data_IF_310478114765
#
_entry.id   IF_310478114765
#
_cell.length_a   1.000
_cell.length_b   1.000
_cell.length_c   1.000
_cell.angle_alpha   90.00
_cell.angle_beta   90.00
_cell.angle_gamma   90.00
#
_symmetry.space_group_name_H-M   'P 1'
#
loop_
_entity.id
_entity.type
_entity.pdbx_description
1 polymer ?
#
# COMPACT_ATOMS: atom_id res chain seq x y z
N UNK A 1 -44.58 -68.55 -72.20
CA UNK A 1 -44.37 -68.57 -70.46
C UNK A 1 -42.75 -67.96 -70.99
N UNK A 2 -42.46 -66.05 -70.13
CA UNK A 2 -42.10 -66.20 -69.11
C UNK A 2 -40.81 -66.88 -68.35
N UNK A 3 -39.81 -66.24 -68.02
CA UNK A 3 -39.71 -65.15 -67.42
C UNK A 3 -38.51 -64.05 -67.23
N UNK A 4 -38.43 -63.29 -67.17
CA UNK A 4 -37.27 -62.16 -66.65
C UNK A 4 -35.22 -62.72 -66.60
N UNK A 5 -35.28 -61.77 -67.06
CA UNK A 5 -33.63 -61.03 -66.58
C UNK A 5 -33.00 -60.75 -64.95
N UNK A 6 -32.23 -60.97 -65.06
CA UNK A 6 -31.60 -60.11 -63.88
C UNK A 6 -30.25 -60.12 -64.10
N UNK A 7 -30.52 -58.72 -64.22
CA UNK A 7 -28.93 -57.73 -64.25
C UNK A 7 -28.67 -57.62 -62.59
N UNK A 8 -27.36 -58.00 -62.69
CA UNK A 8 -26.77 -57.57 -61.24
C UNK A 8 -25.88 -56.49 -61.83
N UNK A 9 -26.33 -54.69 -61.62
CA UNK A 9 -25.88 -53.84 -60.89
C UNK A 9 -24.56 -54.04 -59.94
N UNK A 10 -23.48 -54.39 -60.14
CA UNK A 10 -22.75 -54.36 -58.81
C UNK A 10 -22.08 -52.57 -59.78
N UNK A 11 -22.52 -51.85 -58.61
CA UNK A 11 -21.91 -50.42 -58.61
C UNK A 11 -20.19 -50.57 -59.16
N UNK A 12 -20.10 -50.08 -60.15
CA UNK A 12 -18.76 -49.60 -59.98
C UNK A 12 -17.77 -48.30 -58.70
N UNK A 13 -17.32 -49.66 -58.12
CA UNK A 13 -16.42 -48.51 -57.22
C UNK A 13 -15.83 -47.64 -57.82
N UNK A 14 -15.90 -46.12 -58.35
CA UNK A 14 -15.13 -45.73 -59.09
C UNK A 14 -14.25 -44.90 -58.11
N UNK A 15 -13.02 -45.43 -58.48
CA UNK A 15 -11.76 -44.79 -57.44
C UNK A 15 -12.13 -43.67 -57.65
N UNK A 16 -11.72 -42.72 -56.40
CA UNK A 16 -11.34 -41.02 -56.46
C UNK A 16 -10.27 -40.73 -57.31
N UNK A 17 -10.72 -39.91 -58.23
CA UNK A 17 -10.33 -39.27 -59.35
C UNK A 17 -8.86 -38.26 -58.42
N UNK A 18 -7.93 -38.08 -59.17
CA UNK A 18 -7.12 -37.29 -58.47
C UNK A 18 -7.05 -36.01 -58.72
N UNK A 19 -7.62 -35.54 -58.95
CA UNK A 19 -8.16 -33.75 -59.15
C UNK A 19 -9.60 -34.32 -57.71
N UNK A 20 -10.23 -34.89 -57.51
CA UNK A 20 -10.86 -34.73 -56.40
C UNK A 20 -10.20 -35.26 -55.09
N UNK A 21 -9.50 -35.93 -55.08
CA UNK A 21 -8.46 -36.22 -54.15
C UNK A 21 -7.32 -34.34 -53.93
N UNK A 22 -7.36 -33.67 -54.90
CA UNK A 22 -7.02 -32.44 -54.94
C UNK A 22 -7.61 -31.29 -54.11
N UNK A 23 -8.85 -31.55 -54.68
CA UNK A 23 -9.84 -30.76 -54.26
C UNK A 23 -10.41 -30.76 -52.89
N UNK A 24 -9.94 -32.60 -52.30
CA UNK A 24 -10.58 -32.37 -50.94
C UNK A 24 -9.57 -31.93 -50.09
N UNK A 25 -8.38 -31.77 -50.30
CA UNK A 25 -6.51 -31.58 -49.51
C UNK A 25 -7.15 -30.10 -49.57
N UNK A 26 -7.84 -29.30 -50.54
CA UNK A 26 -7.40 -27.88 -50.73
C UNK A 26 -8.51 -27.68 -50.21
N UNK A 27 -9.49 -28.13 -49.42
CA UNK A 27 -10.95 -27.74 -48.49
C UNK A 27 -10.84 -28.12 -47.35
N UNK A 28 -10.16 -29.30 -46.95
CA UNK A 28 -9.45 -29.45 -45.59
C UNK A 28 -8.52 -28.36 -45.22
N UNK A 29 -7.78 -27.88 -45.96
CA UNK A 29 -6.79 -27.03 -46.32
C UNK A 29 -7.32 -25.48 -45.73
N UNK A 30 -8.36 -24.75 -46.40
CA UNK A 30 -9.08 -23.87 -46.36
C UNK A 30 -9.81 -24.13 -44.86
N UNK A 31 -10.48 -25.10 -44.23
CA UNK A 31 -11.11 -25.30 -42.93
C UNK A 31 -10.21 -25.37 -41.74
N UNK A 32 -8.95 -26.53 -42.04
CA UNK A 32 -8.14 -26.21 -41.05
C UNK A 32 -7.44 -24.83 -40.50
N UNK A 33 -6.88 -23.72 -41.94
CA UNK A 33 -6.37 -22.58 -41.61
C UNK A 33 -7.34 -21.69 -41.26
N UNK A 34 -8.87 -21.82 -41.63
CA UNK A 34 -9.79 -20.85 -40.81
C UNK A 34 -10.20 -21.67 -39.17
N UNK A 35 -10.19 -22.62 -38.83
CA UNK A 35 -10.28 -22.82 -37.82
C UNK A 35 -9.29 -22.71 -36.86
N UNK A 36 -7.70 -22.81 -37.33
CA UNK A 36 -6.61 -22.07 -36.65
C UNK A 36 -6.89 -20.82 -36.28
N UNK A 37 -7.25 -19.35 -37.38
CA UNK A 37 -7.63 -18.34 -37.41
C UNK A 37 -8.44 -18.09 -35.73
N UNK A 38 -9.68 -19.15 -35.89
CA UNK A 38 -10.54 -18.76 -34.99
C UNK A 38 -10.05 -19.16 -33.55
N UNK A 39 -9.31 -20.00 -34.04
CA UNK A 39 -8.77 -20.34 -32.40
C UNK A 39 -8.05 -19.35 -31.70
N UNK A 40 -6.83 -18.98 -32.65
CA UNK A 40 -6.05 -17.40 -32.47
C UNK A 40 -6.44 -16.33 -31.83
N UNK A 41 -7.54 -16.12 -32.28
CA UNK A 41 -8.73 -15.12 -32.40
C UNK A 41 -9.03 -15.24 -30.74
N UNK A 42 -9.72 -16.44 -30.72
CA UNK A 42 -10.17 -16.85 -28.87
C UNK A 42 -9.64 -16.65 -28.00
N UNK A 43 -8.51 -17.28 -28.77
CA UNK A 43 -6.99 -17.21 -27.18
C UNK A 43 -6.81 -15.49 -27.40
N UNK A 44 -6.53 -15.28 -27.71
CA UNK A 44 -5.94 -13.87 -27.60
C UNK A 44 -7.04 -12.77 -27.04
N UNK A 45 -8.50 -12.98 -27.31
CA UNK A 45 -9.52 -12.52 -26.34
C UNK A 45 -9.42 -12.76 -25.19
N UNK A 46 -9.06 -14.48 -24.73
CA UNK A 46 -9.17 -14.83 -23.23
C UNK A 46 -7.93 -13.94 -22.64
N UNK A 47 -7.14 -14.12 -23.64
CA UNK A 47 -5.42 -13.69 -22.68
C UNK A 47 -5.74 -12.06 -22.11
N UNK A 48 -6.46 -11.24 -23.26
CA UNK A 48 -6.70 -10.06 -23.00
C UNK A 48 -7.97 -9.57 -21.70
N UNK A 49 -8.91 -10.41 -21.52
CA UNK A 49 -9.43 -10.35 -21.05
C UNK A 49 -9.47 -10.99 -18.80
N UNK A 50 -7.92 -12.14 -19.24
CA UNK A 50 -7.48 -12.20 -17.94
C UNK A 50 -6.41 -11.49 -17.72
N UNK A 51 -5.96 -10.53 -18.33
CA UNK A 51 -4.83 -9.57 -17.67
C UNK A 51 -5.45 -8.22 -17.29
N UNK A 52 -6.59 -7.86 -18.14
CA UNK A 52 -7.73 -6.89 -17.47
C UNK A 52 -8.27 -7.28 -16.11
N UNK A 53 -8.70 -8.38 -16.13
CA UNK A 53 -9.26 -8.73 -14.26
C UNK A 53 -8.12 -9.07 -13.32
N UNK A 54 -7.10 -9.28 -13.64
CA UNK A 54 -5.32 -9.21 -12.64
C UNK A 54 -5.30 -8.33 -12.63
N UNK A 55 -5.51 -7.59 -13.73
CA UNK A 55 -5.08 -5.88 -13.17
C UNK A 55 -5.64 -5.33 -12.38
N UNK A 56 -7.32 -5.39 -12.60
CA UNK A 56 -8.22 -4.84 -11.79
C UNK A 56 -8.20 -5.91 -10.62
N UNK A 57 -8.35 -6.74 -10.53
CA UNK A 57 -7.86 -7.39 -8.72
C UNK A 57 -6.30 -6.67 -7.60
N UNK A 58 -5.27 -6.74 -8.89
CA UNK A 58 -4.04 -5.56 -8.05
C UNK A 58 -4.16 -4.35 -7.63
N UNK A 59 -5.39 -3.90 -8.63
CA UNK A 59 -5.57 -2.26 -8.13
C UNK A 59 -6.40 -2.36 -6.86
N UNK A 60 -7.49 -3.30 -6.75
CA UNK A 60 -8.12 -2.83 -5.69
C UNK A 60 -7.56 -3.25 -4.34
N UNK A 61 -6.76 -4.24 -4.78
CA UNK A 61 -6.35 -5.00 -3.54
C UNK A 61 -5.07 -4.12 -3.02
N UNK A 62 -4.42 -3.75 -3.42
CA UNK A 62 -3.16 -2.17 -3.50
C UNK A 62 -3.87 -0.99 -3.01
N UNK A 63 -5.41 -0.86 -3.18
CA UNK A 63 -5.99 0.58 -3.06
C UNK A 63 -6.52 -0.07 -1.81
N UNK A 64 -7.17 -1.62 -1.32
CA UNK A 64 -7.75 -1.70 -0.35
C UNK A 64 -6.35 -1.20 0.96
N UNK A 65 -5.61 -1.64 0.68
CA UNK A 65 -4.58 -1.97 1.68
C UNK A 65 -3.95 -0.39 2.13
N UNK A 66 -3.97 0.21 0.78
CA UNK A 66 -4.14 1.96 0.90
C UNK A 66 -4.72 2.42 1.75
N UNK A 67 -5.95 2.21 1.97
CA UNK A 67 -7.05 2.63 2.55
C UNK A 67 -6.99 2.57 3.73
N UNK A 68 -6.62 1.40 4.37
CA UNK A 68 -6.81 0.96 5.86
C UNK A 68 -5.92 1.68 6.49
N UNK A 69 -4.64 1.58 6.00
CA UNK A 69 -3.65 2.52 6.24
C UNK A 69 -3.76 3.82 6.32
N UNK A 70 -4.23 4.32 5.15
CA UNK A 70 -3.76 6.00 5.09
C UNK A 70 -5.45 6.70 5.87
N UNK A 71 -6.21 5.93 6.04
CA UNK A 71 -7.43 5.95 7.20
C UNK A 71 -6.75 6.62 8.34
N UNK A 72 -5.87 5.55 8.75
CA UNK A 72 -5.48 5.62 10.37
C UNK A 72 -4.28 6.66 10.65
N UNK A 73 -4.37 7.62 9.50
CA UNK A 73 -3.04 8.68 9.60
C UNK A 73 -3.45 9.51 10.72
N UNK A 74 -2.10 10.23 11.47
CA UNK A 74 -2.85 10.88 12.98
C UNK A 74 -3.41 9.91 13.88
N UNK A 75 -3.52 8.60 13.70
CA UNK A 75 -3.86 8.33 15.11
C UNK A 75 -2.63 7.70 15.55
N UNK A 76 -2.68 8.29 16.68
CA UNK A 76 -1.69 8.48 18.06
C UNK A 76 -2.61 7.83 19.51
N UNK A 77 -2.36 6.08 19.45
CA UNK A 77 -2.76 5.71 20.62
C UNK A 77 -2.87 6.14 22.19
N UNK A 78 -1.07 6.80 22.05
CA UNK A 78 -0.59 7.51 23.26
C UNK A 78 -0.94 8.79 23.62
N UNK A 79 -1.73 9.21 24.06
CA UNK A 79 -1.74 10.50 24.77
C UNK A 79 -1.61 10.83 25.91
N UNK A 80 -0.34 11.57 25.52
CA UNK A 80 1.23 12.38 26.36
C UNK A 80 2.18 13.00 25.70
N UNK A 81 2.92 11.69 25.13
CA UNK A 81 4.56 12.15 24.68
C UNK A 81 4.16 11.67 23.23
N UNK A 82 3.05 12.36 22.02
CA UNK A 82 3.38 12.40 21.35
C UNK A 82 2.89 14.15 21.49
N UNK A 83 3.01 15.06 22.03
CA UNK A 83 2.70 16.31 22.48
C UNK A 83 3.78 16.83 21.18
N UNK A 84 3.01 17.68 20.32
CA UNK A 84 3.57 18.82 19.34
C UNK A 84 4.85 19.28 20.41
N UNK A 85 4.59 19.68 21.40
CA UNK A 85 5.41 20.82 22.07
C UNK A 85 6.52 20.26 22.65
N UNK A 86 7.11 18.64 22.79
CA UNK A 86 8.59 18.04 23.48
C UNK A 86 9.53 17.73 21.95
N UNK A 87 9.17 18.58 21.07
CA UNK A 87 10.71 18.46 19.82
C UNK A 87 10.79 17.61 19.46
N UNK A 88 10.03 16.44 19.53
CA UNK A 88 10.38 15.08 19.03
C UNK A 88 10.41 15.09 17.35
N UNK A 89 9.57 16.20 16.67
CA UNK A 89 9.24 16.01 15.58
C UNK A 89 9.64 17.46 14.85
N UNK A 90 10.65 16.74 13.70
CA UNK A 90 11.60 18.14 12.70
C UNK A 90 10.11 18.60 12.01
N UNK A 91 10.31 20.17 11.74
CA UNK A 91 9.32 20.55 11.03
C UNK A 91 10.41 21.31 9.74
N UNK A 92 11.95 21.29 9.76
CA UNK A 92 12.67 21.80 8.98
C UNK A 92 12.95 21.50 7.81
N UNK A 93 12.87 22.04 6.59
CA UNK A 93 13.49 21.87 5.18
C UNK A 93 14.42 20.68 5.33
N UNK A 94 14.38 19.68 4.51
CA UNK A 94 15.02 18.40 4.34
C UNK A 94 14.73 17.43 5.37
N UNK A 95 14.52 17.42 6.00
CA UNK A 95 14.32 16.47 7.57
C UNK A 95 13.11 15.59 7.24
N UNK A 96 13.38 14.73 8.19
CA UNK A 96 12.35 13.67 8.03
C UNK A 96 10.93 14.68 8.98
N UNK A 97 9.61 15.08 8.19
CA UNK A 97 8.76 15.96 8.64
C UNK A 97 7.66 14.51 9.05
N UNK A 98 6.82 15.27 9.74
CA UNK A 98 5.65 13.56 10.10
C UNK A 98 4.32 13.34 9.07
N UNK A 99 4.54 14.49 7.96
CA UNK A 99 4.00 14.08 7.09
C UNK A 99 4.29 14.32 5.77
N UNK A 100 4.80 13.62 4.60
CA UNK A 100 5.15 14.18 3.54
C UNK A 100 4.81 13.37 1.97
N UNK A 101 4.72 14.30 1.36
CA UNK A 101 4.78 13.79 -0.38
C UNK A 101 5.92 14.26 -0.89
N UNK A 102 6.30 13.17 -1.23
CA UNK A 102 7.62 13.18 -2.04
C UNK A 102 7.34 13.51 -3.79
N UNK A 103 6.75 14.41 -5.04
CA UNK A 103 6.35 14.34 -6.00
C UNK A 103 7.53 13.40 -6.58
N UNK A 104 7.54 12.74 -7.40
CA UNK A 104 8.55 12.12 -8.40
C UNK A 104 9.92 12.21 -7.41
N UNK A 105 10.51 11.73 -6.49
CA UNK A 105 11.88 11.81 -5.99
C UNK A 105 12.95 11.16 -6.38
N UNK A 106 12.86 9.66 -7.12
CA UNK A 106 13.97 9.12 -7.57
C UNK A 106 13.55 8.51 -8.63
N UNK A 107 13.89 8.30 -9.72
CA UNK A 107 13.38 7.65 -11.09
C UNK A 107 13.53 5.87 -10.56
N UNK A 108 12.64 4.93 -10.69
CA UNK A 108 12.36 3.54 -10.47
C UNK A 108 12.69 3.36 -12.31
N UNK A 109 13.71 2.54 -11.84
CA UNK A 109 13.60 1.72 -13.04
C UNK A 109 13.72 0.14 -13.37
N UNK A 110 13.21 -0.24 -13.87
CA UNK A 110 12.88 -1.71 -14.34
C UNK A 110 13.13 -2.10 -15.54
N UNK A 111 13.21 -3.01 -15.26
CA UNK A 111 13.91 -4.50 -16.23
C UNK A 111 13.06 -5.47 -17.01
N UNK A 112 12.54 -4.96 -18.24
CA UNK A 112 11.63 -6.15 -18.80
C UNK A 112 11.75 -6.42 -19.93
N UNK A 113 10.87 -7.26 -20.92
CA UNK A 113 10.75 -7.53 -21.82
C UNK A 113 10.58 -6.45 -22.91
N UNK A 114 11.02 -5.95 -23.45
CA UNK A 114 10.91 -4.89 -24.82
C UNK A 114 9.63 -5.22 -25.44
N UNK A 115 9.26 -4.15 -25.56
CA UNK A 115 7.33 -4.15 -26.00
C UNK A 115 7.89 -4.32 -27.78
N UNK A 116 9.25 -3.76 -28.64
CA UNK A 116 9.15 -3.82 -29.88
C UNK A 116 9.60 -5.24 -30.09
N UNK A 117 10.25 -5.75 -29.25
CA UNK A 117 11.14 -7.04 -29.50
C UNK A 117 11.16 -8.22 -28.39
N UNK A 118 10.03 -9.03 -28.09
CA UNK A 118 10.07 -9.22 -26.63
C UNK A 118 11.09 -10.11 -25.97
N UNK A 119 11.86 -10.83 -26.97
CA UNK A 119 13.08 -11.82 -26.34
C UNK A 119 14.03 -10.91 -26.42
N UNK A 120 14.28 -9.46 -26.09
CA UNK A 120 15.22 -8.55 -25.59
C UNK A 120 14.65 -7.94 -24.13
N UNK A 121 15.58 -7.61 -23.23
CA UNK A 121 14.92 -7.27 -22.31
C UNK A 121 15.92 -5.73 -22.37
N UNK A 122 14.76 -5.11 -21.69
CA UNK A 122 15.16 -2.98 -21.86
C UNK A 122 14.81 -3.08 -20.40
N UNK A 123 16.21 -1.70 -20.18
CA UNK A 123 15.95 -1.35 -18.56
C UNK A 123 15.52 -0.04 -19.35
N UNK A 124 14.86 0.88 -18.54
CA UNK A 124 14.50 2.37 -17.99
C UNK A 124 13.51 2.66 -17.48
N UNK A 125 13.18 3.92 -16.80
CA UNK A 125 12.56 4.35 -15.79
C UNK A 125 11.04 4.20 -16.45
N UNK A 126 10.27 4.37 -15.42
CA UNK A 126 9.20 4.26 -15.43
C UNK A 126 8.41 6.03 -15.55
N UNK A 127 7.99 6.00 -16.74
CA UNK A 127 7.16 7.56 -16.74
C UNK A 127 5.64 7.39 -16.80
N UNK A 128 5.36 8.33 -16.06
CA UNK A 128 5.65 9.28 -15.41
C UNK A 128 6.65 9.07 -14.27
N UNK A 129 7.28 9.55 -13.13
CA UNK A 129 8.09 8.91 -11.78
C UNK A 129 6.87 8.82 -11.07
N UNK A 130 6.85 7.93 -10.18
CA UNK A 130 6.01 7.84 -9.03
C UNK A 130 6.02 8.66 -8.16
N UNK A 131 5.39 9.13 -7.72
CA UNK A 131 5.26 9.58 -6.24
C UNK A 131 5.46 8.75 -4.63
N UNK A 132 5.63 9.44 -3.94
CA UNK A 132 6.18 8.42 -2.41
C UNK A 132 5.51 9.44 -1.49
N UNK A 133 4.75 8.43 -0.67
CA UNK A 133 3.48 8.86 0.37
C UNK A 133 4.37 8.87 1.89
N UNK A 134 4.96 9.39 2.87
CA UNK A 134 5.17 9.37 4.33
C UNK A 134 4.50 10.09 4.95
N UNK A 135 4.18 9.13 6.28
CA UNK A 135 3.59 9.73 7.41
C UNK A 135 3.87 8.76 8.78
N UNK A 136 3.83 9.58 9.98
CA UNK A 136 3.93 9.33 11.06
C UNK A 136 2.59 8.66 11.71
N UNK A 137 2.69 7.44 12.38
CA UNK A 137 1.15 7.47 13.10
C UNK A 137 2.13 6.50 13.80
N UNK A 138 1.11 6.58 15.02
CA UNK A 138 0.93 4.74 15.92
C UNK A 138 0.81 3.61 15.47
N UNK A 139 1.29 2.39 15.44
CA UNK A 139 0.54 1.17 15.25
C UNK A 139 0.22 0.17 16.14
N UNK A 140 -0.97 0.06 16.15
CA UNK A 140 -1.65 -1.21 16.78
C UNK A 140 -0.61 -2.16 16.37
N UNK A 141 -0.45 -2.98 17.78
CA UNK A 141 0.16 -4.33 17.58
C UNK A 141 -0.72 -5.47 17.81
N UNK A 142 -0.66 -6.26 16.82
CA UNK A 142 -1.62 -7.72 16.83
C UNK A 142 -1.51 -8.58 17.95
N UNK A 143 -1.42 -8.03 19.45
CA UNK A 143 -1.96 -8.49 20.76
C UNK A 143 -2.84 -8.70 21.35
N UNK A 144 -4.11 -9.53 21.33
CA UNK A 144 -4.83 -9.22 22.90
C UNK A 144 -4.40 -10.05 24.22
N UNK A 145 -4.84 -9.69 24.66
CA UNK A 145 -3.98 -9.97 26.35
C UNK A 145 -5.01 -8.46 27.56
N UNK A 146 -5.60 -9.53 28.75
CA UNK A 146 -5.76 -9.07 29.55
C UNK A 146 -5.04 -8.99 30.87
N UNK A 147 -5.04 -8.33 31.49
CA UNK A 147 -4.10 -7.86 32.59
C UNK A 147 -4.35 -8.90 33.29
N UNK A 148 -3.37 -9.52 33.98
CA UNK A 148 -3.68 -10.58 35.51
C UNK A 148 -3.15 -10.12 36.85
N UNK A 149 -2.16 -9.43 36.51
CA UNK A 149 -1.64 -8.34 37.85
C UNK A 149 -0.97 -7.67 37.96
N UNK A 150 -0.30 -6.60 38.37
CA UNK A 150 0.73 -5.58 38.28
C UNK A 150 1.54 -6.14 39.36
N UNK A 151 2.74 -5.96 39.01
CA UNK A 151 3.99 -5.71 40.52
C UNK A 151 4.89 -4.68 40.06
N UNK A 152 5.48 -4.77 40.63
CA UNK A 152 6.55 -3.39 40.88
C UNK A 152 7.58 -3.69 39.40
N UNK A 153 7.41 -4.77 38.84
CA UNK A 153 8.42 -4.34 37.67
C UNK A 153 7.82 -4.46 36.40
N UNK A 154 6.37 -4.84 36.54
CA UNK A 154 5.84 -4.96 35.11
C UNK A 154 4.35 -5.66 35.27
N UNK A 155 3.45 -5.80 33.96
CA UNK A 155 2.42 -6.86 34.18
C UNK A 155 2.39 -7.66 33.48
N UNK A 156 1.89 -8.56 34.60
CA UNK A 156 1.46 -10.02 33.83
C UNK A 156 -0.10 -10.08 33.15
N UNK A 157 0.16 -11.32 32.22
CA UNK A 157 -0.69 -10.90 31.03
C UNK A 157 -1.49 -12.48 30.69
N UNK A 158 -2.95 -12.32 30.88
CA UNK A 158 -3.47 -13.57 30.30
C UNK A 158 -3.74 -12.91 28.64
N UNK A 159 -2.69 -13.52 27.36
CA UNK A 159 -3.01 -13.86 26.48
C UNK A 159 -3.84 -14.46 25.61
N UNK A 160 -4.62 -14.09 24.70
CA UNK A 160 -5.90 -14.42 24.20
C UNK A 160 -5.51 -14.75 22.76
N UNK A 161 -4.83 -13.64 21.72
CA UNK A 161 -4.24 -14.07 20.78
C UNK A 161 -2.92 -12.88 20.60
N UNK A 162 -2.15 -13.35 19.46
CA UNK A 162 -0.86 -12.90 18.99
C UNK A 162 0.00 -13.23 19.52
N UNK A 163 1.35 -12.68 19.45
CA UNK A 163 2.71 -13.23 20.38
C UNK A 163 3.45 -11.88 21.09
N UNK A 164 4.25 -12.25 22.43
CA UNK A 164 4.73 -10.89 23.01
C UNK A 164 6.45 -11.15 22.43
N UNK A 165 6.53 -11.79 21.41
CA UNK A 165 7.86 -11.61 20.55
C UNK A 165 7.80 -10.57 19.86
N UNK A 166 6.36 -9.96 19.62
CA UNK A 166 6.41 -8.94 18.24
C UNK A 166 6.39 -7.58 19.34
N UNK A 167 6.54 -7.42 20.66
CA UNK A 167 6.90 -6.53 21.64
C UNK A 167 8.58 -6.07 21.53
N UNK A 168 8.84 -4.64 21.63
CA UNK A 168 10.04 -4.28 21.55
C UNK A 168 10.18 -3.47 22.69
N UNK A 169 10.96 -3.16 23.30
CA UNK A 169 11.81 -1.97 24.02
C UNK A 169 10.61 -1.04 23.20
N UNK A 170 10.62 0.58 24.46
CA UNK A 170 9.76 1.41 23.70
C UNK A 170 8.37 1.12 22.87
N UNK A 171 7.86 0.17 22.78
CA UNK A 171 6.19 -0.54 22.77
C UNK A 171 5.48 0.28 24.09
N UNK A 172 3.89 0.55 23.82
CA UNK A 172 3.87 0.79 25.28
C UNK A 172 2.52 -0.26 24.94
N UNK A 173 1.87 0.29 26.49
CA UNK A 173 0.76 -0.49 26.67
C UNK A 173 -0.18 -0.03 27.58
N UNK A 174 -1.35 0.15 27.25
CA UNK A 174 -2.68 1.35 27.13
C UNK A 174 -3.71 -0.12 28.02
N UNK A 175 -3.72 0.34 29.33
CA UNK A 175 -4.97 -0.48 30.01
C UNK A 175 -6.12 0.12 30.14
N UNK A 176 -7.49 -0.56 29.97
CA UNK A 176 -8.48 -0.07 29.31
C UNK A 176 -9.62 -0.08 30.25
N UNK A 177 -9.06 0.23 31.27
CA UNK A 177 -10.31 0.53 32.26
C UNK A 177 -10.72 1.55 32.61
N UNK A 178 -11.77 2.10 33.55
CA UNK A 178 -12.09 3.42 33.90
C UNK A 178 -10.73 4.21 34.54
N UNK A 179 -9.39 3.95 34.89
CA UNK A 179 -8.52 4.55 35.29
C UNK A 179 -7.52 5.04 33.71
N UNK A 180 -7.67 4.03 33.05
CA UNK A 180 -7.17 4.53 31.76
C UNK A 180 -5.20 4.90 32.22
N UNK A 181 -4.52 4.27 32.11
CA UNK A 181 -3.00 4.23 32.08
C UNK A 181 -2.62 3.71 31.23
N UNK A 182 -1.23 4.13 30.75
CA UNK A 182 -0.68 3.74 29.93
C UNK A 182 1.02 3.80 30.15
N UNK A 183 1.90 2.83 29.87
CA UNK A 183 3.04 2.62 30.09
C UNK A 183 4.05 1.97 29.03
N UNK A 184 5.21 1.95 29.43
CA UNK A 184 5.96 2.57 28.11
C UNK A 184 7.15 0.78 28.59
N UNK A 185 6.78 -0.01 27.46
CA UNK A 185 7.52 -1.60 27.83
C UNK A 185 8.91 -1.20 27.41
N UNK A 186 9.63 -2.73 28.43
CA UNK A 186 11.29 -2.19 28.45
C UNK A 186 11.70 -3.86 27.97
N UNK A 187 10.76 -4.68 27.58
CA UNK A 187 10.41 -5.89 27.05
C UNK A 187 9.66 -6.87 27.48
N UNK A 188 9.63 -7.96 26.50
CA UNK A 188 8.66 -9.38 27.20
C UNK A 188 10.10 -9.89 28.43
N UNK A 189 8.98 -10.14 29.63
CA UNK A 189 9.76 -10.46 30.47
C UNK A 189 10.15 -12.57 30.65
N UNK A 190 8.57 -12.51 30.07
CA UNK A 190 8.69 -13.77 30.40
C UNK A 190 7.68 -14.19 29.05
N UNK A 191 7.13 -15.31 28.77
CA UNK A 191 6.02 -15.89 28.18
C UNK A 191 4.18 -14.86 28.33
N UNK A 192 4.29 -14.76 29.65
CA UNK A 192 3.06 -14.03 29.72
C UNK A 192 3.25 -12.99 30.95
N UNK A 193 4.52 -12.01 30.40
CA UNK A 193 5.00 -11.12 31.34
C UNK A 193 5.77 -10.31 30.69
N UNK A 194 5.50 -8.87 31.19
CA UNK A 194 6.38 -7.88 30.08
C UNK A 194 6.65 -6.93 31.55
N UNK A 195 7.68 -6.56 30.71
CA UNK A 195 8.60 -5.58 32.13
C UNK A 195 8.01 -4.57 31.44
N UNK A 196 7.36 -3.93 31.93
CA UNK A 196 7.22 -2.31 31.98
C UNK A 196 7.67 -0.93 33.54
N UNK A 197 7.48 0.36 32.44
CA UNK A 197 8.24 1.19 33.02
C UNK A 197 6.72 2.04 34.08
N UNK A 198 7.24 1.25 35.35
CA UNK A 198 6.24 1.42 36.50
C UNK A 198 6.01 2.89 37.55
N UNK A 199 7.67 3.49 37.22
CA UNK A 199 7.73 4.59 38.01
C UNK A 199 6.74 6.06 37.87
N UNK A 200 6.55 6.79 38.79
CA UNK A 200 5.67 8.12 39.00
C UNK A 200 6.15 8.93 38.02
N UNK A 201 7.41 9.20 37.48
CA UNK A 201 8.09 9.86 36.25
C UNK A 201 7.81 9.53 35.21
N UNK A 202 7.72 8.48 34.60
CA UNK A 202 6.65 8.42 32.87
C UNK A 202 5.29 8.66 33.03
N UNK A 203 4.74 9.13 34.41
CA UNK A 203 3.48 9.72 34.33
C UNK A 203 3.65 11.01 33.49
N UNK A 204 2.72 11.16 32.31
CA UNK A 204 3.03 11.92 31.82
C UNK A 204 1.85 12.93 32.88
N UNK A 205 2.32 14.34 32.86
CA UNK A 205 1.46 15.33 34.14
C UNK A 205 0.47 16.07 33.39
N UNK A 206 0.71 16.14 32.04
CA UNK A 206 -0.58 16.47 31.26
C UNK A 206 -1.53 15.69 30.62
N UNK A 207 -1.62 14.34 30.86
CA UNK A 207 -2.59 13.49 30.98
C UNK A 207 -4.04 14.69 31.83
N UNK A 208 -3.62 15.11 32.93
CA UNK A 208 -4.46 15.63 33.76
C UNK A 208 -4.79 16.95 32.85
N UNK A 209 -4.56 17.75 32.02
CA UNK A 209 -4.98 18.49 30.90
C UNK A 209 -5.68 18.13 29.63
N UNK A 210 -5.64 17.00 29.00
CA UNK A 210 -6.12 16.05 28.09
C UNK A 210 -6.94 15.38 28.56
N UNK A 211 -7.14 14.94 29.79
CA UNK A 211 -8.29 14.10 30.08
C UNK A 211 -8.25 14.63 31.84
N UNK A 212 -8.86 15.66 32.42
CA UNK A 212 -9.22 16.38 33.85
C UNK A 212 -9.70 14.60 34.95
N UNK A 213 -10.47 14.40 34.39
CA UNK A 213 -10.97 13.39 35.02
C UNK A 213 -10.44 12.46 35.51
N UNK A 214 -9.07 11.92 35.10
CA UNK A 214 -8.28 10.61 35.24
C UNK A 214 -7.34 11.21 35.97
N UNK A 215 -7.13 10.99 37.28
CA UNK A 215 -5.86 11.06 38.22
C UNK A 215 -4.77 9.87 37.90
N UNK A 216 -3.91 10.63 37.26
CA UNK A 216 -2.37 9.84 37.08
C UNK A 216 -2.05 8.87 38.13
N UNK A 217 -2.09 7.66 38.01
CA UNK A 217 -1.22 6.71 39.33
C UNK A 217 -2.08 5.93 40.34
N UNK A 218 -3.58 6.00 39.91
CA UNK A 218 -3.97 4.82 40.93
C UNK A 218 -3.42 3.88 41.14
N UNK A 219 -2.34 3.19 40.05
CA UNK A 219 -1.97 1.67 39.89
C UNK A 219 -3.00 0.68 40.47
N UNK A 220 -4.04 0.64 40.60
CA UNK A 220 -5.35 -0.08 41.38
C UNK A 220 -5.60 -0.58 39.87
N UNK A 221 -5.40 -1.29 39.25
CA UNK A 221 -6.14 -1.99 37.78
C UNK A 221 -6.69 -3.11 38.14
N UNK A 222 -8.04 -3.30 38.13
CA UNK A 222 -8.45 -4.96 38.39
C UNK A 222 -8.01 -6.20 37.51
N UNK A 223 -8.10 -7.08 37.48
CA UNK A 223 -7.56 -8.18 37.07
C UNK A 223 -8.43 -8.72 36.13
N UNK A 224 -8.32 -9.23 34.64
CA UNK A 224 -9.21 -9.50 33.67
C UNK A 224 -9.68 -8.20 32.72
N UNK A 225 -8.89 -7.04 32.47
CA UNK A 225 -9.10 -5.86 31.96
C UNK A 225 -8.42 -5.92 30.77
N UNK A 226 -9.09 -5.56 29.55
CA UNK A 226 -8.30 -5.35 28.58
C UNK A 226 -7.26 -4.79 28.07
N UNK A 227 -6.10 -5.20 27.43
CA UNK A 227 -5.25 -4.27 26.78
C UNK A 227 -5.08 -3.93 25.70
N UNK A 228 -4.53 -2.83 25.47
CA UNK A 228 -3.70 -2.10 24.17
C UNK A 228 -2.76 -2.19 23.52
N UNK A 229 -1.83 -2.71 22.50
CA UNK A 229 -0.76 -2.95 22.57
C UNK A 229 -0.61 -1.89 21.29
N UNK A 230 0.87 -0.97 21.59
CA UNK A 230 0.90 -0.33 20.13
C UNK A 230 2.72 0.35 20.09
N UNK A 231 2.93 0.30 19.14
CA UNK A 231 4.72 0.97 18.24
C UNK A 231 4.34 2.36 18.25
N UNK A 232 4.91 2.72 18.88
CA UNK A 232 4.79 4.76 18.87
C UNK A 232 5.90 5.28 17.76
N UNK A 233 4.94 6.17 17.48
CA UNK A 233 5.73 7.39 16.12
C UNK A 233 6.79 6.74 14.99
N UNK A 234 5.94 5.56 14.46
CA UNK A 234 6.42 4.80 13.44
C UNK A 234 6.02 5.08 11.68
N UNK A 235 7.26 5.92 11.18
CA UNK A 235 6.68 6.39 10.10
C UNK A 235 6.51 5.54 9.13
N UNK A 236 5.41 5.15 7.99
CA UNK A 236 5.49 4.30 7.15
C UNK A 236 5.85 4.95 5.99
N UNK A 237 5.90 4.40 5.18
CA UNK A 237 6.58 4.79 3.35
C UNK A 237 5.68 3.94 2.43
N UNK A 238 4.91 4.64 1.93
CA UNK A 238 4.21 3.67 0.46
C UNK A 238 5.27 4.47 -0.83
N UNK A 239 5.51 3.77 -1.61
CA UNK A 239 6.84 3.88 -2.72
C UNK A 239 6.63 2.97 -3.94
N UNK A 240 6.66 3.27 -4.90
CA UNK A 240 7.20 1.68 -6.35
C UNK A 240 8.49 1.76 -5.76
N UNK A 241 8.76 0.83 -6.39
CA UNK A 241 10.35 0.29 -6.06
C UNK A 241 10.18 -1.39 -7.26
N UNK A 242 11.90 -1.30 -8.18
CA UNK A 242 11.76 -2.33 -8.82
C UNK A 242 12.27 -3.54 -8.14
N UNK A 243 11.21 -4.86 -8.23
CA UNK A 243 11.80 -5.93 -7.60
C UNK A 243 11.71 -7.64 -8.45
N UNK A 244 12.37 -8.04 -8.48
CA UNK A 244 13.03 -9.40 -9.35
C UNK A 244 11.30 -9.63 -9.09
N UNK A 245 11.11 -10.41 -10.38
CA UNK A 245 10.09 -11.06 -11.13
C UNK A 245 10.35 -12.36 -10.25
N UNK A 246 11.27 -13.23 -10.15
CA UNK A 246 11.30 -14.75 -10.05
C UNK A 246 12.74 -14.38 -9.08
N UNK A 247 13.00 -14.54 -8.02
CA UNK A 247 13.57 -14.65 -6.81
C UNK A 247 15.26 -15.33 -7.72
N UNK A 248 14.84 -16.24 -8.58
CA UNK A 248 15.57 -17.32 -9.54
C UNK A 248 16.28 -16.80 -10.70
N UNK A 249 15.26 -15.78 -10.92
CA UNK A 249 16.67 -14.62 -12.18
C UNK A 249 15.84 -13.58 -12.17
N UNK A 250 16.96 -12.68 -11.32
CA UNK A 250 16.84 -11.30 -10.84
C UNK A 250 16.91 -10.12 -11.75
N UNK A 251 17.34 -10.98 -13.03
CA UNK A 251 17.93 -10.22 -14.43
C UNK A 251 16.34 -9.40 -14.56
N UNK A 252 15.21 -9.90 -14.38
CA UNK A 252 13.92 -9.15 -14.91
C UNK A 252 13.26 -8.61 -13.72
N UNK A 253 13.06 -7.23 -13.53
CA UNK A 253 12.24 -6.42 -12.41
C UNK A 253 11.39 -6.31 -12.56
N UNK A 254 10.17 -6.11 -11.88
CA UNK A 254 8.73 -5.36 -12.02
C UNK A 254 8.47 -4.56 -10.91
N UNK A 255 7.97 -3.63 -11.48
CA UNK A 255 7.18 -2.13 -10.38
C UNK A 255 6.67 -2.69 -9.81
N UNK A 256 6.61 -2.78 -7.93
CA UNK A 256 5.80 -2.90 -7.06
C UNK A 256 5.45 -1.71 -5.93
N UNK A 257 4.22 -1.93 -5.88
CA UNK A 257 4.01 -1.00 -4.60
C UNK A 257 4.17 -1.75 -3.21
N UNK A 258 5.06 -0.85 -2.30
CA UNK A 258 5.75 -1.54 -1.30
C UNK A 258 5.30 -0.68 0.10
N UNK A 259 5.39 -0.92 0.74
CA UNK A 259 5.36 -0.58 2.29
C UNK A 259 6.91 -0.70 3.27
N UNK A 260 7.26 0.29 3.72
CA UNK A 260 8.52 0.32 4.06
C UNK A 260 8.31 1.12 5.77
N UNK A 261 8.38 0.35 7.20
CA UNK A 261 8.06 1.23 8.49
C UNK A 261 8.91 0.77 9.11
N UNK A 262 9.57 2.36 10.02
CA UNK A 262 10.69 2.82 10.51
C UNK A 262 10.48 3.44 11.84
N UNK A 263 10.66 3.28 12.59
CA UNK A 263 10.77 4.38 13.90
C UNK A 263 11.68 5.59 13.37
N UNK A 264 10.54 6.79 13.94
CA UNK A 264 10.90 8.28 13.65
C UNK A 264 11.94 8.70 14.48
N UNK A 265 12.89 9.25 13.64
CA UNK A 265 14.23 9.89 14.04
C UNK A 265 13.74 10.60 15.24
N UNK A 266 14.68 10.55 16.45
CA UNK A 266 14.33 11.31 17.18
C UNK A 266 15.17 13.02 16.97
N UNK A 267 16.19 12.90 16.24
CA UNK A 267 16.81 14.15 15.72
C UNK A 267 16.08 14.29 14.38
N UNK A 268 15.07 14.17 13.74
CA UNK A 268 14.24 14.48 12.66
C UNK A 268 15.27 13.54 11.55
N UNK A 269 16.34 13.23 11.29
CA UNK A 269 17.05 12.69 10.42
C UNK A 269 16.77 12.53 9.57
N UNK A 270 16.99 12.28 7.81
CA UNK A 270 16.32 11.61 6.74
C UNK A 270 16.74 9.91 6.89
N UNK A 271 15.52 9.47 7.01
CA UNK A 271 15.26 7.60 7.04
C UNK A 271 16.28 6.89 6.03
N UNK A 272 17.13 6.91 6.18
CA UNK A 272 17.74 5.85 5.19
C UNK A 272 16.99 4.51 4.37
N UNK A 273 15.98 4.94 3.68
CA UNK A 273 15.02 3.78 3.05
C UNK A 273 15.71 2.39 2.69
N UNK A 274 17.07 2.55 2.49
CA UNK A 274 17.57 1.52 1.92
C UNK A 274 17.43 -0.05 3.05
N UNK A 275 17.90 0.34 4.04
CA UNK A 275 18.04 -0.64 4.38
C UNK A 275 16.84 -1.14 5.38
N UNK A 276 15.77 -0.83 5.18
CA UNK A 276 14.36 -0.77 6.17
C UNK A 276 13.76 -1.96 5.27
N UNK A 277 13.44 -3.02 5.90
CA UNK A 277 12.54 -4.27 5.64
C UNK A 277 11.50 -3.30 4.44
N UNK A 278 11.03 -4.20 3.06
CA UNK A 278 10.48 -4.14 2.22
C UNK A 278 8.95 -4.77 2.40
N UNK A 279 8.05 -4.39 2.57
CA UNK A 279 6.76 -5.06 2.58
C UNK A 279 5.97 -4.91 0.97
N UNK A 280 6.05 -6.05 0.33
CA UNK A 280 5.17 -5.94 -0.92
C UNK A 280 3.94 -6.22 -1.18
N UNK A 281 3.08 -4.76 -1.03
CA UNK A 281 1.80 -4.72 -1.48
C UNK A 281 0.89 -5.15 -2.40
N UNK A 282 1.76 -4.65 -3.68
CA UNK A 282 1.19 -5.40 -5.08
C UNK A 282 2.00 -4.83 -5.76
N UNK A 283 2.15 -6.28 -6.82
CA UNK A 283 3.14 -6.46 -7.74
C UNK A 283 2.12 -5.46 -8.97
N UNK A 284 3.06 -5.22 -9.95
CA UNK A 284 3.18 -4.67 -11.30
C UNK A 284 2.07 -3.72 -11.12
N UNK A 285 2.52 -2.68 -10.37
CA UNK A 285 1.86 -1.12 -9.94
C UNK A 285 2.94 -0.45 -10.65
N UNK A 286 3.10 0.47 -11.78
CA UNK A 286 3.84 1.06 -12.44
C UNK A 286 3.73 2.62 -11.77
N UNK A 287 3.00 3.11 -11.62
CA UNK A 287 1.68 4.57 -11.14
C UNK A 287 1.22 4.70 -9.76
N UNK A 288 1.79 5.70 -9.05
CA UNK A 288 1.25 6.31 -7.95
C UNK A 288 1.64 7.76 -7.70
N UNK A 289 0.37 7.86 -7.90
CA UNK A 289 0.41 9.82 -7.58
C UNK A 289 -0.34 10.04 -6.24
N UNK A 290 -0.01 10.89 -5.35
CA UNK A 290 -0.89 11.33 -3.99
C UNK A 290 -0.83 12.47 -4.27
N UNK A 291 -2.62 13.10 -4.28
CA UNK A 291 -2.42 14.56 -4.06
C UNK A 291 -3.37 14.71 -2.73
N UNK A 292 -3.88 15.88 -2.25
CA UNK A 292 -4.55 16.49 -1.32
C UNK A 292 -4.94 17.85 -1.20
N UNK A 293 -5.72 18.00 -0.47
CA UNK A 293 -7.14 19.32 -0.58
C UNK A 293 -7.82 19.63 0.81
N UNK A 294 -7.78 20.91 0.62
CA UNK A 294 -8.72 21.32 2.14
C UNK A 294 -9.73 21.69 1.67
N UNK A 295 -10.60 21.62 0.33
CA UNK A 295 -12.05 22.01 0.34
C UNK A 295 -12.70 21.28 -0.47
N UNK A 296 -12.20 20.01 -0.64
CA UNK A 296 -12.96 18.70 -1.11
C UNK A 296 -12.62 18.57 -2.06
N UNK A 297 -11.60 18.80 -2.67
CA UNK A 297 -11.29 18.11 -4.20
C UNK A 297 -11.28 19.40 -5.11
N UNK A 298 -11.53 20.56 -4.71
CA UNK A 298 -11.76 21.57 -5.68
C UNK A 298 -10.58 22.06 -6.12
N UNK A 299 -9.19 22.13 -5.25
CA UNK A 299 -8.03 22.25 -5.30
C UNK A 299 -6.89 21.58 -4.55
N UNK A 300 -5.71 21.29 -5.67
CA UNK A 300 -5.04 19.93 -5.01
C UNK A 300 -3.83 20.40 -4.80
N UNK A 301 -3.41 20.70 -3.91
CA UNK A 301 -2.27 21.39 -3.44
C UNK A 301 -0.92 20.97 -3.84
N UNK A 302 -0.68 19.43 -3.96
CA UNK A 302 0.47 19.10 -4.78
C UNK A 302 0.80 19.53 -6.16
N UNK A 303 -0.68 19.63 -6.86
CA UNK A 303 -0.56 19.96 -8.00
C UNK A 303 0.41 20.93 -8.33
N UNK A 304 1.59 20.55 -9.55
CA UNK A 304 2.60 21.68 -10.21
C UNK A 304 3.30 21.75 -8.92
N UNK A 305 3.72 21.25 -7.64
CA UNK A 305 4.77 21.00 -6.76
C UNK A 305 5.76 20.09 -7.50
N UNK A 306 7.22 20.94 -7.49
CA UNK A 306 8.25 19.71 -8.04
C UNK A 306 8.47 19.24 -6.87
N UNK A 307 8.42 19.50 -5.05
CA UNK A 307 9.01 18.85 -4.22
C UNK A 307 8.33 19.06 -3.08
N UNK A 308 8.54 18.80 -1.98
CA UNK A 308 8.34 18.80 -0.59
C UNK A 308 7.83 20.45 0.03
N UNK A 309 8.97 21.13 -0.22
CA UNK A 309 9.31 22.51 -0.02
C UNK A 309 8.12 23.64 -0.67
N UNK A 310 7.48 23.23 -2.19
CA UNK A 310 6.86 23.38 -2.99
C UNK A 310 5.13 23.69 -2.48
N UNK A 311 5.12 21.98 -1.98
CA UNK A 311 3.84 21.95 -1.62
C UNK A 311 3.54 22.70 -0.12
N UNK A 312 4.25 22.85 0.96
CA UNK A 312 4.42 23.58 2.19
C UNK A 312 3.93 24.72 1.84
N UNK A 313 5.01 25.16 0.74
CA UNK A 313 4.27 27.10 0.38
C UNK A 313 2.83 26.91 -0.11
N UNK A 314 2.43 25.97 -0.62
CA UNK A 314 0.77 25.74 -1.11
C UNK A 314 -0.37 25.42 0.23
N UNK A 315 0.36 24.97 1.00
CA UNK A 315 -0.45 24.40 2.35
C UNK A 315 -0.69 25.92 3.11
N UNK A 316 0.10 27.46 3.69
CA UNK A 316 -0.20 27.73 3.86
C UNK A 316 -1.65 28.48 3.07
N UNK A 317 -1.44 28.50 1.82
CA UNK A 317 -2.10 29.76 0.96
C UNK A 317 -3.60 28.80 0.92
N UNK A 318 -3.59 27.43 0.99
CA UNK A 318 -4.88 26.64 0.76
C UNK A 318 -5.43 26.83 2.23
N UNK A 319 -4.98 26.83 3.00
CA UNK A 319 -5.14 27.04 4.59
C UNK A 319 -6.27 28.31 5.52
N UNK A 320 -5.01 29.33 4.68
CA UNK A 320 -5.72 30.91 4.88
C UNK A 320 -7.30 31.26 4.67
N UNK A 321 -7.82 31.05 3.47
CA UNK A 321 -9.34 31.41 3.76
C UNK A 321 -10.50 30.50 4.49
N UNK A 322 -9.72 29.13 5.28
CA UNK A 322 -10.48 28.35 6.85
C UNK A 322 -10.12 29.15 7.71
N UNK A 323 -9.29 30.34 8.02
CA UNK A 323 -9.30 30.71 8.89
C UNK A 323 -8.23 30.88 9.81
N UNK A 324 -7.26 29.83 9.32
CA UNK A 324 -6.12 29.21 9.85
C UNK A 324 -4.75 30.25 9.71
N UNK A 325 -4.91 31.33 10.21
CA UNK A 325 -3.50 32.39 9.90
C UNK A 325 -2.33 31.64 10.91
N UNK A 326 -1.12 31.62 10.45
CA UNK A 326 -0.18 31.47 11.12
C UNK A 326 0.46 30.62 12.17
N UNK A 327 -0.26 29.12 11.34
CA UNK A 327 0.27 27.80 11.66
C UNK A 327 0.47 26.81 10.39
N UNK A 328 1.81 27.19 10.22
CA UNK A 328 2.24 26.67 8.93
C UNK A 328 2.39 25.04 8.81
N UNK A 329 2.32 24.37 7.87
CA UNK A 329 3.22 22.97 8.32
C UNK A 329 4.33 22.63 9.02
N UNK A 330 4.73 23.71 8.94
CA UNK A 330 6.38 23.65 10.02
C UNK A 330 6.40 24.14 10.78
N UNK A 331 5.18 25.06 11.74
CA UNK A 331 5.10 25.51 13.00
C UNK A 331 5.82 23.90 14.06
N UNK A 332 7.02 24.53 14.40
CA UNK A 332 7.39 24.01 15.79
C UNK A 332 6.81 23.73 17.34
N UNK A 333 5.61 24.62 17.17
CA UNK A 333 4.66 24.54 18.19
C UNK A 333 3.73 23.35 17.61
N UNK A 334 2.99 23.24 17.05
CA UNK A 334 2.59 22.23 16.08
C UNK A 334 2.84 20.88 14.76
N UNK A 335 3.91 20.30 14.90
CA UNK A 335 3.89 19.64 14.36
C UNK A 335 3.71 18.36 13.30
N UNK A 336 2.43 18.35 13.84
CA UNK A 336 1.48 17.26 13.96
C UNK A 336 0.13 18.41 13.23
N UNK A 337 0.54 19.64 12.61
CA UNK A 337 -0.92 20.13 11.85
C UNK A 337 -1.91 20.04 11.10
N UNK A 338 -1.27 18.28 10.29
CA UNK A 338 -2.17 17.20 9.30
C UNK A 338 -3.58 16.89 10.32
N UNK A 339 -3.37 16.94 11.75
CA UNK A 339 -4.59 16.42 12.80
C UNK A 339 -5.33 18.05 13.13
N UNK A 340 -4.86 18.59 12.57
CA UNK A 340 -5.93 20.00 13.13
C UNK A 340 -6.67 20.66 12.15
N UNK A 341 -6.15 20.37 10.86
CA UNK A 341 -7.09 20.37 9.40
C UNK A 341 -7.65 19.56 8.78
N UNK A 342 -8.95 18.85 8.75
CA UNK A 342 -9.44 18.14 7.97
C UNK A 342 -9.18 18.43 6.68
N UNK A 343 -8.77 17.26 5.45
CA UNK A 343 -8.43 17.27 4.26
C UNK A 343 -8.53 15.69 3.64
N UNK A 344 -8.70 16.01 2.68
CA UNK A 344 -9.07 14.86 1.65
C UNK A 344 -7.54 14.37 0.81
N UNK A 345 -7.52 12.88 1.01
CA UNK A 345 -6.13 12.46 0.24
C UNK A 345 -6.87 11.55 -1.00
N UNK A 346 -6.12 12.02 -2.14
CA UNK A 346 -6.50 11.30 -3.42
C UNK A 346 -5.30 10.62 -3.30
N UNK A 347 -5.49 9.68 -3.59
CA UNK A 347 -4.59 8.30 -4.60
C UNK A 347 -4.73 7.23 -6.25
N UNK A 348 -4.21 7.77 -6.81
CA UNK A 348 -4.08 7.03 -8.04
C UNK A 348 -3.10 5.98 -7.71
N UNK A 349 -3.84 4.94 -8.10
CA UNK A 349 -2.50 3.53 -8.87
C UNK A 349 -2.91 3.14 -9.73
N UNK A 350 -1.92 2.78 -10.78
CA UNK A 350 -1.86 2.60 -11.84
C UNK A 350 -1.26 1.20 -12.11
N UNK A 351 -1.91 0.42 -12.16
CA UNK A 351 -1.90 -1.52 -12.60
C UNK A 351 -1.41 -1.64 -13.57
N UNK A 352 -0.98 -2.61 -14.21
CA UNK A 352 -0.33 -3.27 -15.52
C UNK A 352 -0.56 -4.42 -16.08
N UNK A 353 -0.64 -5.24 -17.16
CA UNK A 353 -0.52 -6.76 -16.88
C UNK A 353 0.85 -6.99 -16.80
N UNK A 354 0.98 -8.36 -16.84
CA UNK A 354 2.44 -8.92 -15.91
C UNK A 354 3.43 -9.02 -17.28
N UNK A 355 2.92 -8.67 -18.39
CA UNK A 355 3.54 -8.82 -19.85
C UNK A 355 3.03 -8.13 -20.75
N UNK A 356 3.80 -7.54 -21.87
CA UNK A 356 3.36 -6.79 -22.76
C UNK A 356 3.09 -7.97 -23.62
N UNK A 357 1.98 -7.97 -24.19
CA UNK A 357 1.49 -8.53 -25.49
C UNK A 357 1.04 -7.78 -26.65
N UNK A 358 1.30 -8.50 -28.37
CA UNK A 358 1.14 -8.20 -29.36
C UNK A 358 -0.47 -7.78 -29.24
N UNK A 359 -2.03 -8.49 -29.03
CA UNK A 359 -2.84 -8.29 -28.69
C UNK A 359 -3.42 -6.95 -28.03
N UNK A 360 -2.60 -6.26 -27.27
CA UNK A 360 -2.76 -5.46 -26.09
C UNK A 360 -2.55 -4.18 -27.01
N UNK A 361 -2.03 -4.23 -27.81
CA UNK A 361 -1.23 -2.71 -28.71
C UNK A 361 -1.95 -2.82 -29.96
N UNK A 362 -2.13 -0.98 -30.14
CA UNK A 362 -2.88 -0.76 -31.21
C UNK A 362 -1.73 -0.59 -32.84
N UNK A 363 -0.64 -0.55 -32.21
CA UNK A 363 0.20 -0.71 -33.37
C UNK A 363 1.00 -2.09 -33.37
N UNK A 364 0.85 -2.07 -34.83
CA UNK A 364 1.24 -3.61 -35.90
C UNK A 364 2.04 -4.00 -35.42
N UNK A 365 3.00 -5.20 -35.02
CA UNK A 365 4.34 -5.50 -34.48
C UNK A 365 5.35 -5.53 -33.71
N UNK A 366 4.59 -4.65 -32.75
CA UNK A 366 4.49 -4.50 -30.95
C UNK A 366 3.67 -4.86 -30.37
N UNK A 367 4.27 -4.99 -29.15
CA UNK A 367 3.49 -5.33 -28.04
C UNK A 367 2.99 -4.70 -27.12
N UNK A 368 2.23 -4.20 -26.26
CA UNK A 368 1.86 -3.56 -24.74
C UNK A 368 1.55 -3.89 -23.82
N UNK A 369 1.67 -3.06 -22.56
CA UNK A 369 0.93 -3.67 -21.36
C UNK A 369 -0.44 -2.97 -21.38
N UNK A 370 -1.65 -3.90 -20.78
CA UNK A 370 -2.58 -3.42 -20.13
C UNK A 370 -2.58 -2.63 -19.11
N UNK A 371 -3.02 -1.18 -19.23
CA UNK A 371 -2.98 -0.03 -18.01
C UNK A 371 -4.43 0.36 -17.38
N UNK A 372 -4.43 0.22 -15.92
CA UNK A 372 -5.65 0.18 -15.59
C UNK A 372 -4.76 1.24 -14.04
N UNK A 373 -5.79 2.59 -14.16
CA UNK A 373 -5.99 3.87 -13.31
C UNK A 373 -7.19 3.23 -12.34
N UNK A 374 -6.71 3.51 -11.13
CA UNK A 374 -7.94 3.21 -10.30
C UNK A 374 -7.35 4.25 -9.07
N UNK A 375 -8.86 5.26 -8.49
CA UNK A 375 -8.63 6.25 -7.62
C UNK A 375 -9.07 5.96 -6.33
N UNK A 376 -8.26 6.04 -4.97
CA UNK A 376 -8.88 6.08 -3.88
C UNK A 376 -9.28 7.80 -3.26
N UNK A 377 -10.29 8.13 -3.02
CA UNK A 377 -10.35 9.56 -1.88
C UNK A 377 -10.60 8.86 -0.61
N UNK A 378 -9.69 9.39 0.06
CA UNK A 378 -9.70 8.76 1.57
C UNK A 378 -9.43 10.28 2.16
N UNK A 379 -10.80 10.46 3.50
CA UNK A 379 -10.70 11.40 4.33
C UNK A 379 -10.01 11.08 6.21
N UNK A 380 -8.61 11.07 6.11
CA UNK A 380 -8.56 9.73 7.85
C UNK A 380 -9.17 10.33 8.80
N UNK A 381 -9.37 9.57 9.67
CA UNK A 381 -10.53 9.60 10.59
C UNK A 381 -10.14 10.22 11.92
N UNK A 382 -8.66 10.49 11.90
CA UNK A 382 -8.05 11.00 12.96
C UNK A 382 -7.39 12.64 13.33
N UNK A 383 -8.47 13.50 12.04
CA UNK A 383 -8.09 14.42 11.59
C UNK A 383 -9.34 15.50 12.38
N UNK A 384 -9.02 16.82 12.77
CA UNK A 384 -9.91 17.80 13.21
C UNK A 384 -9.94 17.20 15.08
N UNK A 385 -9.48 16.58 15.85
CA UNK A 385 -9.80 15.97 17.00
C UNK A 385 -8.24 16.78 17.70
N UNK A 386 -8.45 17.94 18.17
CA UNK A 386 -7.53 18.57 18.47
C UNK A 386 -7.37 17.89 20.23
N UNK A 387 -5.70 17.48 20.25
CA UNK A 387 -5.31 17.08 21.35
C UNK A 387 -6.13 17.90 23.04
#
# INVERSE_FOLDING_TARGET
MTLRSFRRFRPLQQGFSLIEMLVAVMFIGFLTAGMLRVYSTNLAGFQRVNDTIASQRRGRWALASLQDDVASIGFFGYVGFNSPSEGKYSVVSGTQEPFMILPSPSAVIVTGPNPASPGTLVTGPLVPNPDELQYVSDIALPIQADLSTINSVGLTLSLKSGSLSDLRSGDIVAVLDSNFEQFIISGPSNTNAVTADLPATTQHQSMGGAYSVIPPGSKTHIGGVPLAFYRPSVVTRYSIQARSWDPSNPAITIPCLVRQQKAYPADGSLIAWAAVPVEVIAENIEGFRVDFSFDGGTTWVRSGAANWDAIVGKITTALAPLGATGVPARNAADPLWFRNYPFLIRMDVVSRSAAPRAENSDVTGQAAYVRRTQTLMVSPRNFGLPL
#
